data_IF_738949246590
#
_entry.id   IF_738949246590
#
_cell.length_a   1.000
_cell.length_b   1.000
_cell.length_c   1.000
_cell.angle_alpha   90.00
_cell.angle_beta   90.00
_cell.angle_gamma   90.00
#
_symmetry.space_group_name_H-M   'P 1'
#
loop_
_entity.id
_entity.type
_entity.pdbx_description
1 polymer ?
#
# COMPACT_ATOMS: atom_id res chain seq x y z
N UNK A 1 -21.09 4.12 10.93
CA UNK A 1 -20.08 3.95 11.49
C UNK A 1 -18.67 5.06 11.39
N UNK A 2 -18.65 6.01 11.20
CA UNK A 2 -17.05 6.47 11.40
C UNK A 2 -16.17 6.44 11.33
N UNK A 3 -15.22 5.30 10.93
CA UNK A 3 -14.06 5.15 11.34
C UNK A 3 -13.08 6.32 11.30
N UNK A 4 -12.29 6.75 12.90
CA UNK A 4 -11.44 7.71 12.70
C UNK A 4 -9.78 7.37 12.30
N UNK A 5 -9.50 6.86 11.59
CA UNK A 5 -8.05 6.75 10.71
C UNK A 5 -7.21 7.72 11.75
N UNK A 6 -7.34 9.09 12.48
CA UNK A 6 -6.17 9.67 12.65
C UNK A 6 -5.37 9.23 14.16
N UNK A 7 -6.22 8.87 15.20
CA UNK A 7 -5.66 8.28 16.42
C UNK A 7 -4.93 6.74 16.50
N UNK A 8 -5.00 6.32 14.92
CA UNK A 8 -4.58 4.98 14.82
C UNK A 8 -3.48 5.13 14.17
N UNK A 9 -2.28 3.61 14.77
CA UNK A 9 -1.56 3.79 13.19
C UNK A 9 -1.80 2.15 12.58
N UNK A 10 -2.61 3.30 11.21
CA UNK A 10 -3.40 2.19 10.59
C UNK A 10 -2.46 1.00 9.63
N UNK A 11 -2.46 -0.03 9.91
CA UNK A 11 -2.16 -0.89 8.32
C UNK A 11 -2.81 -1.56 7.48
N UNK A 12 -2.50 -0.98 6.22
CA UNK A 12 -3.32 -1.46 5.13
C UNK A 12 -2.80 -2.19 3.90
N UNK A 13 -3.83 -3.32 3.87
CA UNK A 13 -3.02 -4.23 2.47
C UNK A 13 -4.28 -4.57 1.55
N UNK A 14 -4.47 -3.52 0.69
CA UNK A 14 -5.59 -2.98 0.17
C UNK A 14 -5.30 -3.87 -1.26
N UNK A 15 -6.55 -4.61 -1.97
CA UNK A 15 -6.05 -4.93 -3.33
C UNK A 15 -5.60 -3.98 -4.12
N UNK A 16 -4.86 -4.18 -5.02
CA UNK A 16 -3.71 -2.92 -5.46
C UNK A 16 -5.09 -1.86 -6.30
N UNK A 17 -6.17 -1.93 -7.18
CA UNK A 17 -7.15 -1.13 -7.09
C UNK A 17 -7.29 -0.26 -6.39
N UNK A 18 -7.55 -0.36 -5.48
CA UNK A 18 -7.69 0.51 -3.87
C UNK A 18 -7.16 1.20 -3.63
N UNK A 19 -5.27 1.15 -3.95
CA UNK A 19 -4.86 2.11 -3.62
C UNK A 19 -4.89 3.40 -4.01
N UNK A 20 -5.27 3.76 -4.81
CA UNK A 20 -6.09 5.50 -5.30
C UNK A 20 -7.00 6.02 -4.10
N UNK A 21 -7.70 4.89 -3.98
CA UNK A 21 -9.03 5.63 -2.76
C UNK A 21 -8.10 5.09 -1.57
N UNK A 22 -7.10 4.69 -1.09
CA UNK A 22 -6.79 4.45 0.25
C UNK A 22 -5.80 5.71 0.68
N UNK A 23 -5.05 6.49 -0.77
CA UNK A 23 -4.64 7.07 -0.68
C UNK A 23 -5.45 8.84 -0.28
N UNK A 24 -6.45 8.46 -1.01
CA UNK A 24 -7.82 9.57 -1.16
C UNK A 24 -7.85 9.43 0.79
N UNK A 25 -8.70 8.55 1.18
CA UNK A 25 -8.81 8.19 2.40
C UNK A 25 -7.95 8.91 3.52
N UNK A 26 -6.40 8.77 3.45
CA UNK A 26 -5.46 8.98 4.29
C UNK A 26 -5.31 10.69 3.96
N UNK A 27 -5.16 11.07 3.23
CA UNK A 27 -5.16 12.08 3.05
C UNK A 27 -6.68 13.12 3.18
N UNK A 28 -7.90 12.60 3.42
CA UNK A 28 -9.18 13.69 3.66
C UNK A 28 -8.97 13.07 5.51
N UNK A 29 -8.56 12.54 5.48
CA UNK A 29 -8.68 12.34 7.08
C UNK A 29 -7.56 12.64 7.79
N UNK A 30 -6.32 13.47 6.92
CA UNK A 30 -5.00 13.29 7.84
C UNK A 30 -4.69 12.47 8.75
N UNK A 31 -4.86 11.44 7.86
CA UNK A 31 -4.54 9.93 8.71
C UNK A 31 -2.83 10.19 8.71
N UNK A 32 -2.32 8.92 9.75
CA UNK A 32 -1.15 8.15 8.89
C UNK A 32 -1.39 6.66 8.98
N UNK A 33 -0.71 6.14 7.94
CA UNK A 33 -0.85 4.79 7.82
C UNK A 33 0.43 3.89 7.19
N UNK A 34 0.32 2.60 7.44
CA UNK A 34 1.63 1.95 6.41
C UNK A 34 0.85 1.35 5.90
N UNK A 35 1.16 1.60 4.32
CA UNK A 35 0.41 0.80 3.39
C UNK A 35 1.40 -0.07 2.39
N UNK A 36 0.84 -1.49 1.88
CA UNK A 36 1.70 -2.06 1.47
C UNK A 36 1.31 -2.02 0.02
N UNK A 37 2.06 -1.58 -1.01
CA UNK A 37 1.77 -1.43 -2.62
C UNK A 37 3.12 -1.43 -3.14
N UNK A 38 3.05 -2.28 -4.18
CA UNK A 38 4.01 -2.05 -5.28
C UNK A 38 4.90 -0.69 -5.69
N UNK A 39 5.95 -0.61 -5.81
CA UNK A 39 6.28 0.35 -6.97
C UNK A 39 6.14 0.12 -8.32
N UNK A 40 5.24 0.44 -8.89
CA UNK A 40 4.93 0.43 -10.27
C UNK A 40 4.95 2.08 -11.00
N UNK A 41 6.23 2.57 -11.37
CA UNK A 41 6.17 4.21 -12.04
C UNK A 41 5.05 4.37 -13.05
N UNK A 42 4.66 3.40 -13.68
CA UNK A 42 3.40 3.34 -14.72
C UNK A 42 1.83 3.79 -14.50
N UNK A 43 1.67 3.95 -12.68
CA UNK A 43 0.28 3.83 -12.39
C UNK A 43 -0.22 5.39 -12.08
N UNK A 44 -0.81 5.87 -12.11
CA UNK A 44 -1.36 6.76 -12.00
C UNK A 44 -1.38 7.27 -10.13
N UNK A 45 -1.44 6.79 -9.60
CA UNK A 45 -1.38 6.57 -7.95
C UNK A 45 -0.02 7.00 -7.68
N UNK A 46 0.68 6.62 -8.21
CA UNK A 46 2.49 5.99 -7.92
C UNK A 46 3.20 7.40 -7.48
N UNK A 47 3.46 8.44 -8.27
CA UNK A 47 3.05 10.14 -7.98
C UNK A 47 2.72 10.64 -6.59
N UNK A 48 1.44 10.25 -5.95
CA UNK A 48 0.89 10.67 -5.01
C UNK A 48 1.38 9.97 -4.14
N UNK A 49 1.39 8.37 -4.17
CA UNK A 49 1.98 7.75 -2.67
C UNK A 49 3.38 8.16 -2.79
N UNK A 50 4.58 8.15 -3.70
CA UNK A 50 5.95 9.31 -2.74
C UNK A 50 6.02 10.52 -2.32
N UNK A 51 4.64 11.34 -2.61
CA UNK A 51 4.41 12.36 -2.16
C UNK A 51 4.11 12.32 -0.87
N UNK A 52 3.02 11.45 -0.86
CA UNK A 52 2.11 11.29 0.98
C UNK A 52 3.51 10.18 1.78
N UNK A 53 4.11 9.34 1.58
CA UNK A 53 5.67 8.96 2.26
C UNK A 53 6.62 10.08 3.04
N UNK A 54 6.30 9.66 4.02
CA UNK A 54 7.20 10.44 5.32
C UNK A 54 8.74 9.58 5.49
N UNK A 55 8.92 8.74 5.03
CA UNK A 55 10.20 7.82 4.78
C UNK A 55 10.87 7.18 3.60
N UNK A 56 11.69 6.61 3.33
CA UNK A 56 12.30 5.54 2.24
C UNK A 56 11.72 4.26 2.33
N UNK A 57 10.35 3.84 1.50
CA UNK A 57 9.33 2.78 2.12
C UNK A 57 10.87 1.17 2.06
N UNK A 58 10.18 0.36 2.67
CA UNK A 58 10.83 -0.43 3.00
C UNK A 58 10.39 -1.94 2.30
N UNK A 59 11.44 -2.04 1.08
CA UNK A 59 11.43 -3.73 0.56
C UNK A 59 10.64 -4.13 1.25
N UNK A 60 9.55 -5.17 1.20
CA UNK A 60 9.55 -6.57 1.20
C UNK A 60 9.66 -7.98 0.66
N UNK A 61 10.05 -9.04 1.23
CA UNK A 61 10.81 -10.25 0.53
C UNK A 61 9.84 -10.26 -0.49
N UNK A 62 10.68 -11.40 -1.68
CA UNK A 62 10.01 -11.55 -2.57
C UNK A 62 8.44 -11.82 -2.46
N UNK A 63 7.62 -11.66 -3.31
CA UNK A 63 5.91 -12.04 -3.36
C UNK A 63 5.71 -13.64 -3.22
N UNK A 64 6.99 -14.43 -3.44
CA UNK A 64 6.41 -16.31 -3.55
C UNK A 64 6.54 -16.25 -1.50
N UNK A 65 7.11 -15.57 -1.14
CA UNK A 65 7.45 -15.51 0.78
C UNK A 65 6.38 -14.71 1.65
N UNK A 66 6.20 -13.44 0.98
CA UNK A 66 5.34 -12.53 1.77
C UNK A 66 3.85 -12.30 1.14
N UNK A 67 2.83 -13.47 0.09
CA UNK A 67 1.94 -13.48 -0.38
C UNK A 67 1.45 -14.89 -0.41
N UNK A 68 1.14 -15.33 0.36
CA UNK A 68 0.68 -17.07 0.76
C UNK A 68 -0.78 -17.04 0.20
N UNK A 69 -0.67 -18.07 -0.75
CA UNK A 69 -2.09 -18.44 -1.27
C UNK A 69 -3.11 -19.47 -0.31
N UNK A 70 -4.10 -18.68 -0.50
CA UNK A 70 -4.83 -19.58 0.62
C UNK A 70 -5.56 -20.91 0.05
N UNK A 71 -5.32 -21.52 -1.46
CA UNK A 71 -5.64 -22.39 -1.68
C UNK A 71 -4.03 -23.18 -2.30
N UNK A 72 -3.64 -24.52 -2.44
CA UNK A 72 -2.52 -24.60 -3.55
C UNK A 72 -2.30 -24.65 -4.13
N UNK A 73 -3.69 -24.41 -5.25
CA UNK A 73 -3.33 -24.24 -6.77
C UNK A 73 -3.84 -22.48 -7.40
N UNK A 74 -3.98 -21.27 -6.27
CA UNK A 74 -4.75 -20.60 -6.48
C UNK A 74 -3.70 -19.14 -7.15
N UNK A 75 -3.31 -18.99 -8.17
CA UNK A 75 -2.54 -17.87 -8.85
C UNK A 75 -3.33 -16.95 -8.18
N UNK A 76 -2.66 -16.09 -7.52
CA UNK A 76 -2.78 -14.72 -6.35
C UNK A 76 -2.03 -13.73 -7.40
N UNK A 77 -2.55 -12.89 -7.80
CA UNK A 77 -1.11 -11.62 -7.91
C UNK A 77 -1.12 -11.50 -6.66
N UNK A 78 0.55 -11.37 -6.91
CA UNK A 78 1.17 -10.56 -7.45
C UNK A 78 1.86 -11.62 -7.95
N UNK A 79 1.47 -13.52 -7.84
CA UNK A 79 2.72 -14.57 -7.64
C UNK A 79 2.72 -14.39 -9.20
N UNK A 80 1.93 -14.16 -10.28
CA UNK A 80 1.89 -14.41 -11.42
C UNK A 80 2.79 -13.37 -12.36
N UNK A 81 3.51 -12.54 -11.51
CA UNK A 81 4.78 -11.80 -11.79
C UNK A 81 5.55 -11.56 -10.86
N UNK A 82 6.29 -12.53 -11.00
CA UNK A 82 7.68 -12.68 -9.96
C UNK A 82 8.34 -11.04 -9.89
N UNK A 83 8.50 -10.59 -10.67
CA UNK A 83 8.90 -9.31 -10.89
C UNK A 83 8.78 -8.08 -10.29
N UNK A 84 7.35 -8.04 -9.47
CA UNK A 84 6.65 -7.33 -8.40
C UNK A 84 7.36 -7.15 -7.65
N UNK A 85 7.74 -6.15 -7.02
CA UNK A 85 8.75 -5.93 -5.77
C UNK A 85 7.26 -5.18 -5.28
N UNK A 86 6.91 -5.45 -3.51
CA UNK A 86 6.15 -4.95 -2.95
C UNK A 86 6.97 -4.46 -1.90
N UNK A 87 6.14 -3.13 -1.13
CA UNK A 87 6.80 -2.53 0.08
C UNK A 87 6.17 -1.84 0.60
N UNK A 88 6.68 -1.38 2.26
CA UNK A 88 5.59 -0.98 3.06
C UNK A 88 5.75 0.41 2.82
N UNK A 89 5.17 1.43 2.91
CA UNK A 89 5.47 2.49 2.66
C UNK A 89 4.47 3.59 4.02
N UNK A 90 5.32 3.93 4.44
CA UNK A 90 5.12 5.32 5.52
C UNK A 90 4.34 6.40 4.99
N UNK A 91 2.92 6.48 4.94
CA UNK A 91 2.29 7.49 4.77
C UNK A 91 1.70 8.52 5.63
N UNK A 92 1.54 10.00 5.46
CA UNK A 92 1.35 10.82 5.99
C UNK A 92 -0.20 11.39 5.48
N UNK A 93 -1.51 11.85 5.48
CA UNK A 93 -2.36 12.74 5.14
C UNK A 93 -1.74 14.31 5.34
N UNK A 94 -0.82 14.65 6.38
CA UNK A 94 -0.97 16.06 6.57
C UNK A 94 -0.10 16.63 5.52
N UNK A 95 -0.66 17.62 5.27
CA UNK A 95 -0.10 19.12 4.57
C UNK A 95 1.71 19.13 4.77
N UNK A 96 2.47 18.55 4.32
CA UNK A 96 4.20 19.05 4.46
C UNK A 96 4.40 20.53 3.91
#
# INVERSE_FOLDING_TARGET
MHNDWQQHNNFINPPFRLVARVLDAVQAQRAEATLIAPMWPGQPWMERLRRLSVCPPLRLPPVTQACIPLLPHQQIEPHRNRRWTLFAWRISGEPG
#
